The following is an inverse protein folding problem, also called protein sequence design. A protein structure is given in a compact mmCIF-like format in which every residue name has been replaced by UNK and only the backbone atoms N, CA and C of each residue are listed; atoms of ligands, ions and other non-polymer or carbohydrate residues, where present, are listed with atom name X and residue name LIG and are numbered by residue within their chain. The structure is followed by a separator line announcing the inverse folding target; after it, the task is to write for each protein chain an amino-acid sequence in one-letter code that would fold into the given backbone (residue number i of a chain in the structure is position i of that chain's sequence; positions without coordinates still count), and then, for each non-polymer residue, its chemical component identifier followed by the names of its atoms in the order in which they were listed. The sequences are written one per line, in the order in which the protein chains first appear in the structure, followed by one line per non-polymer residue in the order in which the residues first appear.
data_IF_290765425806
#
_entry.id   IF_290765425806
#
_cell.length_a   1.000
_cell.length_b   1.000
_cell.length_c   1.000
_cell.angle_alpha   90.00
_cell.angle_beta   90.00
_cell.angle_gamma   90.00
#
_symmetry.space_group_name_H-M   'P 1'
#
loop_
_entity.id
_entity.type
_entity.pdbx_description
1 polymer ?
#
# COMPACT_ATOMS: atom_id res chain seq x y z
N UNK A 1 15.32 41.28 7.56
CA UNK A 1 14.11 40.25 7.30
C UNK A 1 13.58 39.87 7.64
N UNK A 2 14.08 39.02 9.27
CA UNK A 2 13.71 38.99 10.91
C UNK A 2 12.38 40.31 11.97
N UNK A 3 13.47 41.24 11.46
CA UNK A 3 13.34 42.61 12.24
C UNK A 3 11.62 43.12 11.61
N UNK A 4 12.35 43.07 10.11
CA UNK A 4 11.16 43.76 9.46
C UNK A 4 9.92 43.17 9.26
N UNK A 5 9.66 41.74 9.45
CA UNK A 5 8.82 40.87 9.97
C UNK A 5 7.74 40.98 11.03
N UNK A 6 8.73 40.98 12.23
CA UNK A 6 8.14 41.48 13.43
C UNK A 6 7.67 43.24 13.63
N UNK A 7 8.06 43.84 13.11
CA UNK A 7 7.31 45.05 12.51
C UNK A 7 5.91 45.04 11.82
N UNK A 8 5.75 44.67 10.48
CA UNK A 8 4.48 44.43 9.88
C UNK A 8 3.52 43.53 11.07
N UNK A 9 4.19 42.23 11.15
CA UNK A 9 3.15 42.02 12.23
C UNK A 9 2.78 42.71 13.52
N UNK A 10 3.42 42.96 14.17
CA UNK A 10 2.96 44.26 14.93
C UNK A 10 2.08 45.25 14.72
N UNK A 11 2.31 46.33 13.45
CA UNK A 11 1.47 46.99 12.50
C UNK A 11 -0.11 46.04 12.17
N UNK A 12 -0.16 44.90 12.64
CA UNK A 12 -1.36 44.20 11.71
C UNK A 12 -1.27 44.18 10.54
N UNK A 13 -0.12 44.05 9.44
CA UNK A 13 -0.17 44.29 8.36
C UNK A 13 0.34 42.75 7.57
N UNK A 14 -0.65 41.82 8.28
CA UNK A 14 -0.54 40.06 7.71
C UNK A 14 0.04 39.95 6.43
N UNK A 15 -0.66 40.91 5.23
CA UNK A 15 -0.36 40.55 3.93
C UNK A 15 0.86 40.79 3.22
N UNK A 16 1.55 41.83 3.88
CA UNK A 16 2.96 42.51 3.70
C UNK A 16 3.78 41.53 4.48
N UNK A 17 3.42 41.31 5.41
CA UNK A 17 4.37 39.97 6.71
C UNK A 17 4.38 38.61 5.44
N UNK A 18 3.14 38.36 5.00
CA UNK A 18 3.20 37.34 4.28
C UNK A 18 4.24 36.98 2.79
N UNK A 19 4.15 38.46 2.01
CA UNK A 19 4.67 38.65 0.87
C UNK A 19 6.15 38.76 1.66
N UNK A 20 7.03 39.49 2.85
CA UNK A 20 7.87 38.80 2.83
C UNK A 20 8.83 37.97 3.51
N UNK A 21 7.71 36.97 3.84
CA UNK A 21 7.71 35.04 4.23
C UNK A 21 8.38 34.87 3.24
N UNK A 22 7.60 34.65 2.06
CA UNK A 22 7.45 34.36 0.63
C UNK A 22 8.74 35.11 -0.09
N UNK A 23 9.31 35.70 0.13
CA UNK A 23 10.71 36.76 -0.51
C UNK A 23 11.75 36.29 0.07
N UNK A 24 11.71 35.57 1.39
CA UNK A 24 12.97 35.48 2.51
C UNK A 24 13.93 34.84 1.69
N UNK A 25 15.48 34.97 1.63
CA UNK A 25 16.16 34.34 1.09
C UNK A 25 16.37 32.75 1.72
N UNK A 26 16.35 32.16 1.24
CA UNK A 26 16.96 30.64 1.87
C UNK A 26 15.46 29.99 2.52
N UNK A 27 14.38 30.75 2.30
CA UNK A 27 13.16 30.54 3.00
C UNK A 27 13.18 30.71 4.68
N UNK A 28 14.18 31.82 5.22
CA UNK A 28 14.37 31.86 6.61
C UNK A 28 13.21 32.64 7.26
N UNK A 29 12.01 32.92 6.48
CA UNK A 29 10.93 32.78 7.47
C UNK A 29 10.09 31.91 6.82
N UNK A 30 10.21 31.04 6.42
CA UNK A 30 9.21 29.86 6.00
C UNK A 30 9.35 28.55 6.69
N UNK A 31 8.77 29.03 8.44
CA UNK A 31 9.47 28.22 9.73
C UNK A 31 8.22 28.14 10.19
N UNK A 32 8.21 27.09 10.49
CA UNK A 32 7.44 26.24 11.93
C UNK A 32 6.98 27.49 12.91
N UNK A 33 7.52 28.51 13.56
CA UNK A 33 7.48 29.48 13.88
C UNK A 33 6.72 30.68 13.69
N UNK A 34 7.09 30.63 12.56
CA UNK A 34 5.98 32.12 11.37
C UNK A 34 4.84 31.55 11.53
N UNK A 35 4.51 29.86 11.12
CA UNK A 35 3.55 29.45 10.99
C UNK A 35 2.45 29.76 12.07
N UNK A 36 3.06 29.65 13.04
CA UNK A 36 2.99 29.49 14.77
C UNK A 36 2.35 30.90 14.91
N UNK A 37 2.79 32.26 14.55
CA UNK A 37 2.59 33.04 14.93
C UNK A 37 1.36 33.83 13.90
N UNK A 38 1.30 33.17 12.66
CA UNK A 38 0.13 33.30 12.05
C UNK A 38 -1.13 33.02 12.53
N UNK A 39 -0.66 31.34 12.91
CA UNK A 39 -1.91 30.60 13.87
C UNK A 39 -2.69 31.07 14.96
N UNK A 40 -1.51 31.81 15.71
CA UNK A 40 -2.06 32.46 16.98
C UNK A 40 -2.68 33.61 17.00
N UNK A 41 -2.98 34.45 15.70
CA UNK A 41 -3.65 35.37 15.71
C UNK A 41 -5.06 35.30 15.49
N UNK A 42 -5.85 35.88 17.02
CA UNK A 42 -7.62 36.07 16.79
C UNK A 42 -7.70 36.57 15.23
N UNK A 43 -9.09 35.41 14.70
CA UNK A 43 -9.84 35.49 13.77
C UNK A 43 -10.75 36.58 14.09
N UNK A 44 -11.02 38.04 13.77
CA UNK A 44 -12.26 39.10 13.82
C UNK A 44 -13.39 38.47 12.86
N UNK A 45 -14.56 38.75 13.26
CA UNK A 45 -15.57 38.22 12.27
C UNK A 45 -15.63 38.63 11.23
N UNK A 46 -15.59 37.97 9.63
CA UNK A 46 -15.77 38.56 8.52
C UNK A 46 -14.32 38.92 7.99
N UNK A 47 -13.58 38.67 8.86
CA UNK A 47 -11.73 38.83 8.10
C UNK A 47 -11.30 37.48 7.88
N UNK A 48 -10.73 37.16 6.68
CA UNK A 48 -10.32 36.24 5.95
C UNK A 48 -8.67 36.17 7.52
N UNK A 49 -8.79 34.76 7.93
CA UNK A 49 -8.12 34.02 8.83
C UNK A 49 -6.73 34.71 8.13
N UNK A 50 -5.01 34.85 9.38
CA UNK A 50 -4.12 35.28 8.78
C UNK A 50 -3.36 34.48 8.32
N UNK A 51 -3.63 33.34 8.77
CA UNK A 51 -2.97 31.71 8.41
C UNK A 51 -3.38 31.76 6.87
N UNK A 52 -4.23 32.18 7.00
CA UNK A 52 -4.84 31.41 4.85
C UNK A 52 -4.50 32.48 3.99
N UNK A 53 -4.54 34.01 4.77
CA UNK A 53 -3.60 35.21 3.65
C UNK A 53 -2.08 34.57 3.58
N UNK A 54 -1.33 33.82 4.64
CA UNK A 54 -0.04 33.54 4.47
C UNK A 54 -0.11 32.48 3.83
N UNK A 55 -0.79 31.39 3.72
CA UNK A 55 -0.47 30.37 2.74
C UNK A 55 -1.29 30.83 1.04
N UNK A 56 -1.68 31.58 0.87
CA UNK A 56 -2.32 32.54 -0.23
C UNK A 56 -1.60 33.27 -1.43
N UNK A 57 -0.91 33.52 -0.41
CA UNK A 57 0.60 34.59 -0.60
C UNK A 57 1.46 33.40 -1.01
N UNK A 58 2.06 32.68 -0.29
CA UNK A 58 2.79 31.46 -0.80
C UNK A 58 2.32 30.60 -1.93
N UNK A 59 1.41 30.59 -2.25
CA UNK A 59 0.97 29.41 -3.06
C UNK A 59 0.56 30.15 -4.60
N UNK A 60 0.81 31.54 -4.57
CA UNK A 60 0.75 32.77 -5.49
C UNK A 60 2.41 33.02 -6.32
N UNK A 61 3.17 32.66 -5.20
CA UNK A 61 4.29 33.09 -5.52
C UNK A 61 5.24 32.15 -5.77
N UNK A 62 4.76 30.53 -5.13
CA UNK A 62 5.26 29.17 -5.32
C UNK A 62 4.46 28.06 -4.85
N UNK A 63 6.18 27.26 -4.76
CA UNK A 63 5.23 25.76 -4.26
C UNK A 63 5.70 25.64 -2.57
N UNK A 64 4.95 25.44 -2.07
CA UNK A 64 4.63 25.03 -0.52
C UNK A 64 6.00 23.74 -0.53
N UNK A 65 6.51 24.43 1.26
CA UNK A 65 7.34 23.09 1.71
C UNK A 65 6.85 22.21 2.61
N UNK A 66 7.30 20.92 2.80
CA UNK A 66 6.39 19.84 3.42
C UNK A 66 5.26 20.41 4.57
N UNK A 67 6.04 21.11 5.42
CA UNK A 67 5.45 21.73 6.59
C UNK A 67 4.37 22.50 6.29
N UNK A 68 4.69 23.63 5.69
CA UNK A 68 3.47 24.23 5.24
C UNK A 68 2.16 23.66 4.40
N UNK A 69 2.63 22.76 3.31
CA UNK A 69 1.84 21.61 2.89
C UNK A 69 0.82 21.28 4.21
N UNK A 70 1.11 20.42 4.68
CA UNK A 70 0.76 19.98 5.85
C UNK A 70 -0.37 20.57 6.60
N UNK A 71 0.33 21.49 7.12
CA UNK A 71 -0.85 22.47 7.76
C UNK A 71 -2.03 23.46 7.13
N UNK A 72 -1.71 23.72 5.82
CA UNK A 72 -2.59 24.15 4.61
C UNK A 72 -3.55 22.98 4.56
N UNK A 73 -2.94 21.63 4.32
CA UNK A 73 -4.06 20.62 4.28
C UNK A 73 -4.90 19.89 5.16
N UNK A 74 -4.63 20.31 6.49
CA UNK A 74 -5.34 19.78 7.45
C UNK A 74 -6.08 20.81 7.74
N UNK A 75 -6.15 22.53 7.31
CA UNK A 75 -6.95 23.76 7.47
C UNK A 75 -7.81 23.09 6.46
N UNK A 76 -7.66 22.29 4.80
CA UNK A 76 -8.88 22.46 4.66
C UNK A 76 -9.30 21.01 4.20
N UNK A 77 -8.90 20.19 4.73
CA UNK A 77 -9.42 18.97 5.26
C UNK A 77 -10.37 19.27 6.19
N UNK A 78 -10.06 19.68 7.31
CA UNK A 78 -10.98 20.19 8.89
C UNK A 78 -12.24 20.90 7.90
N UNK A 79 -12.12 21.75 7.02
CA UNK A 79 -13.21 22.52 6.21
C UNK A 79 -14.17 21.82 5.35
N UNK A 80 -13.45 20.77 5.13
CA UNK A 80 -14.55 19.76 4.04
C UNK A 80 -14.26 20.52 2.71
N UNK A 81 -12.91 21.30 2.32
CA UNK A 81 -12.51 21.46 0.85
C UNK A 81 -11.67 21.08 0.25
N UNK A 82 -11.82 19.76 0.14
CA UNK A 82 -10.82 18.45 -0.26
C UNK A 82 -10.90 19.14 -1.93
N UNK A 83 -11.28 19.74 -2.56
CA UNK A 83 -11.12 19.93 -3.92
C UNK A 83 -9.76 20.68 -4.25
N UNK A 84 -9.77 21.69 -3.26
CA UNK A 84 -8.81 22.39 -3.21
C UNK A 84 -7.54 22.08 -3.37
N UNK A 85 -6.64 21.10 -2.50
CA UNK A 85 -6.40 19.97 -2.05
C UNK A 85 -5.72 19.18 -3.45
N UNK A 86 -6.84 18.87 -4.11
CA UNK A 86 -6.38 17.93 -5.52
C UNK A 86 -6.13 18.94 -7.01
N UNK A 87 -6.67 20.47 -6.78
CA UNK A 87 -5.94 21.42 -7.52
C UNK A 87 -4.82 21.57 -7.66
N UNK A 88 -4.64 22.17 -5.87
CA UNK A 88 -3.04 22.39 -6.04
C UNK A 88 -1.78 21.63 -5.81
N UNK A 89 -2.12 20.13 -5.77
CA UNK A 89 -2.16 18.67 -6.06
C UNK A 89 -1.13 18.41 -7.04
N UNK A 90 -2.44 19.05 -8.33
CA UNK A 90 -2.38 19.00 -10.09
C UNK A 90 -1.22 20.05 -10.57
N UNK A 91 -1.45 21.00 -10.10
CA UNK A 91 -0.51 22.85 -10.11
C UNK A 91 1.06 22.51 -9.66
N UNK A 92 1.10 21.04 -9.08
CA UNK A 92 2.04 20.66 -8.15
C UNK A 92 3.16 22.08 -7.11
N UNK A 93 2.01 22.82 -6.36
CA UNK A 93 2.15 23.75 -5.49
C UNK A 93 2.23 23.14 -3.95
N UNK A 94 2.68 21.97 -3.66
CA UNK A 94 2.04 21.34 -2.88
C UNK A 94 3.57 20.39 -3.02
N UNK A 95 4.58 20.64 -1.86
CA UNK A 95 5.58 18.99 -1.77
C UNK A 95 4.86 18.21 -0.67
N UNK A 96 4.84 17.00 -1.19
CA UNK A 96 4.09 15.80 -1.04
C UNK A 96 5.23 14.96 -0.32
N UNK A 97 4.67 14.95 0.82
CA UNK A 97 5.22 14.11 2.29
C UNK A 97 4.22 12.84 2.73
N UNK A 98 4.95 12.04 3.62
CA UNK A 98 4.12 10.47 3.82
C UNK A 98 3.14 10.69 4.92
N UNK A 99 3.38 12.29 5.41
CA UNK A 99 2.69 12.76 7.21
C UNK A 99 1.46 13.59 5.80
N UNK A 100 1.45 14.21 4.78
CA UNK A 100 0.74 14.67 4.33
C UNK A 100 -0.29 13.73 3.44
N UNK A 101 -0.17 12.44 2.96
CA UNK A 101 -0.82 11.29 2.86
C UNK A 101 -1.05 10.62 3.66
N UNK A 102 -1.34 10.43 4.32
CA UNK A 102 -1.97 9.85 6.02
C UNK A 102 -3.11 10.70 6.22
N UNK A 103 -3.03 12.42 6.46
CA UNK A 103 -3.77 12.90 6.86
C UNK A 103 -5.04 13.00 5.53
N UNK A 104 -4.27 12.75 4.59
CA UNK A 104 -4.80 13.11 3.27
C UNK A 104 -5.71 11.58 3.19
N UNK A 105 -5.75 10.65 3.69
CA UNK A 105 -6.41 9.40 3.77
C UNK A 105 -7.42 8.80 4.50
N UNK A 106 -7.17 10.02 5.59
CA UNK A 106 -8.61 9.97 6.39
C UNK A 106 -9.67 10.66 5.69
N UNK A 107 -10.34 11.01 4.44
CA UNK A 107 -10.66 11.59 3.85
C UNK A 107 -10.77 10.99 2.36
N UNK A 108 -9.87 11.03 1.78
CA UNK A 108 -10.03 10.34 0.26
C UNK A 108 -8.28 9.32 0.32
N UNK A 109 -9.25 8.63 -0.27
CA UNK A 109 -7.86 6.93 -0.39
C UNK A 109 -7.12 6.96 -1.79
N UNK A 110 -7.74 8.02 -2.75
CA UNK A 110 -7.51 8.36 -4.31
C UNK A 110 -6.38 9.06 -4.27
N UNK A 111 -6.75 9.97 -3.53
CA UNK A 111 -5.58 11.55 -3.28
C UNK A 111 -4.61 11.07 -2.72
N UNK A 112 -4.80 10.16 -1.60
CA UNK A 112 -3.60 10.22 -0.31
C UNK A 112 -2.48 9.23 -1.47
N UNK A 113 -3.34 8.13 -2.42
CA UNK A 113 -2.31 7.37 -3.15
C UNK A 113 -1.17 8.19 -4.17
N UNK A 114 -2.21 8.91 -4.75
CA UNK A 114 -1.10 10.16 -5.89
C UNK A 114 -0.06 11.17 -4.76
N UNK A 115 -0.36 11.07 -3.31
CA UNK A 115 0.31 11.73 -2.73
C UNK A 115 1.59 11.26 -2.11
N UNK A 116 0.98 9.99 -1.94
CA UNK A 116 2.36 8.77 -1.56
C UNK A 116 3.32 8.77 -2.73
N UNK A 117 2.83 8.67 -3.60
CA UNK A 117 3.67 8.33 -5.25
C UNK A 117 4.36 9.41 -5.03
N UNK A 118 4.39 10.74 -5.22
CA UNK A 118 4.89 11.67 -5.20
C UNK A 118 5.60 12.39 -4.53
N UNK A 119 5.42 11.51 -3.30
CA UNK A 119 6.53 11.78 -1.97
C UNK A 119 7.06 9.99 -2.07
N UNK A 120 7.27 9.91 -3.14
CA UNK A 120 8.20 8.63 -3.20
C UNK A 120 8.03 7.54 -1.68
N UNK A 121 6.99 7.72 -0.87
CA UNK A 121 6.99 6.94 0.22
C UNK A 121 6.76 5.32 -0.03
N UNK A 122 7.35 4.43 -0.83
CA UNK A 122 6.93 3.34 -1.66
C UNK A 122 6.11 2.46 -0.92
N UNK A 123 6.63 2.27 0.50
CA UNK A 123 5.75 1.33 1.05
C UNK A 123 4.62 1.67 1.29
N UNK A 124 4.40 2.69 1.70
CA UNK A 124 2.88 3.42 1.83
C UNK A 124 1.93 3.46 0.60
N UNK A 125 2.60 3.38 -0.35
CA UNK A 125 2.20 3.18 -2.11
C UNK A 125 2.02 1.72 -2.20
N UNK A 126 3.00 0.53 -2.06
CA UNK A 126 2.44 -0.68 -1.68
C UNK A 126 1.44 -1.20 -0.84
N UNK A 127 1.09 -0.88 -0.20
CA UNK A 127 0.53 -0.77 1.39
C UNK A 127 -1.39 -0.49 0.75
N UNK A 128 -1.17 0.31 0.09
CA UNK A 128 -2.21 1.33 -0.34
C UNK A 128 -2.65 0.86 -1.76
N UNK A 129 -1.92 0.16 -2.64
CA UNK A 129 -2.24 -0.96 -3.58
C UNK A 129 -2.69 -2.58 -3.59
N UNK A 130 -2.14 -2.62 -2.41
CA UNK A 130 -2.44 -3.78 -1.67
C UNK A 130 -3.79 -4.03 -1.24
N UNK A 131 -4.27 -2.61 -0.30
CA UNK A 131 -5.62 -2.52 0.14
C UNK A 131 -6.37 -2.26 -0.90
N UNK A 132 -6.18 -1.43 -1.85
CA UNK A 132 -7.30 -1.71 -3.18
C UNK A 132 -7.31 -2.88 -4.14
N UNK A 133 -6.46 -4.07 -3.88
CA UNK A 133 -6.28 -5.09 -4.68
C UNK A 133 -5.65 -4.99 -5.97
N UNK A 134 -4.78 -3.65 -5.73
CA UNK A 134 -4.41 -3.68 -7.41
C UNK A 134 -3.17 -3.93 -7.65
N UNK A 135 -3.16 -5.56 -7.24
CA UNK A 135 -1.39 -6.14 -7.76
C UNK A 135 -0.72 -6.13 -8.11
N UNK A 136 -0.79 -6.01 -9.94
CA UNK A 136 -0.55 -5.80 -10.95
C UNK A 136 0.05 -4.78 -11.27
N UNK A 137 -0.42 -3.42 -10.12
CA UNK A 137 0.11 -2.29 -10.14
C UNK A 137 1.51 -2.01 -8.91
N UNK A 138 1.42 -2.89 -8.06
CA UNK A 138 2.52 -2.92 -6.77
C UNK A 138 4.00 -4.06 -7.83
N UNK A 139 3.63 -4.66 -8.66
CA UNK A 139 4.73 -5.15 -9.14
C UNK A 139 5.18 -4.39 -10.79
N UNK A 140 4.39 -3.73 -11.33
CA UNK A 140 4.77 -2.65 -12.06
C UNK A 140 5.58 -1.43 -11.21
N UNK A 141 5.38 -0.77 -10.19
CA UNK A 141 5.29 0.24 -9.45
C UNK A 141 7.12 0.07 -9.21
N UNK A 142 7.00 -1.23 -8.48
CA UNK A 142 8.20 -2.05 -7.63
C UNK A 142 9.41 -2.21 -8.89
N UNK A 143 9.12 -2.70 -9.68
CA UNK A 143 10.22 -2.98 -10.56
C UNK A 143 10.53 -1.21 -11.61
N UNK A 144 9.32 -0.23 -11.95
CA UNK A 144 10.19 0.69 -12.42
C UNK A 144 11.11 1.55 -11.51
N UNK A 145 10.82 1.70 -10.10
CA UNK A 145 11.67 2.20 -9.10
C UNK A 145 12.97 1.14 -8.39
N UNK A 146 12.71 0.42 -8.85
CA UNK A 146 13.74 -0.60 -8.02
C UNK A 146 13.89 -0.95 -7.07
N UNK A 147 12.56 -1.14 -6.23
CA UNK A 147 12.40 -1.16 -4.60
C UNK A 147 11.88 -2.77 -4.83
N UNK A 148 12.57 -3.36 -3.75
CA UNK A 148 12.24 -4.71 -3.74
C UNK A 148 11.33 -4.84 -2.40
N UNK A 149 9.96 -5.00 -2.60
CA UNK A 149 9.02 -5.13 -0.88
C UNK A 149 9.16 -6.73 -0.59
N UNK A 150 8.89 -6.38 1.03
CA UNK A 150 8.74 -7.67 1.36
C UNK A 150 7.26 -8.33 0.93
N UNK A 151 7.44 -9.24 0.26
CA UNK A 151 6.53 -9.66 -0.57
C UNK A 151 5.64 -10.85 0.28
N UNK A 152 6.59 -11.21 2.08
CA UNK A 152 6.05 -12.49 2.28
C UNK A 152 5.46 -11.63 3.31
N UNK A 153 5.61 -10.31 3.90
CA UNK A 153 5.13 -9.41 4.68
C UNK A 153 3.77 -9.04 4.25
N UNK A 154 3.84 -8.61 2.97
CA UNK A 154 2.91 -8.34 1.93
C UNK A 154 1.69 -9.32 1.75
N UNK A 155 2.02 -10.68 1.37
CA UNK A 155 1.43 -11.62 1.55
C UNK A 155 0.54 -11.91 2.85
N UNK A 156 1.23 -12.08 4.11
CA UNK A 156 0.56 -12.01 5.63
C UNK A 156 -0.43 -11.02 5.77
N UNK A 157 -0.20 -9.71 5.27
CA UNK A 157 -0.77 -8.33 5.61
C UNK A 157 -2.33 -8.98 4.89
N UNK A 158 -2.39 -9.37 3.75
CA UNK A 158 -3.91 -8.80 3.17
C UNK A 158 -4.01 -10.84 3.68
N UNK A 159 -3.40 -12.04 3.85
CA UNK A 159 -4.20 -12.77 4.13
C UNK A 159 -5.08 -13.03 5.11
N UNK A 160 -4.73 -12.02 6.54
CA UNK A 160 -5.45 -11.53 7.25
C UNK A 160 -6.64 -11.00 7.33
N UNK A 161 -6.54 -9.87 6.24
CA UNK A 161 -7.86 -9.50 5.92
C UNK A 161 -8.67 -10.15 4.56
N UNK A 162 -7.95 -10.66 3.49
CA UNK A 162 -8.49 -11.38 2.28
C UNK A 162 -8.08 -12.19 1.91
N UNK A 163 -8.66 -13.42 2.48
CA UNK A 163 -7.67 -14.70 1.80
C UNK A 163 -7.73 -14.93 0.25
N UNK A 164 -9.06 -14.53 -0.36
CA UNK A 164 -8.71 -15.00 -1.74
C UNK A 164 -8.02 -14.16 -2.25
N UNK A 165 -8.11 -12.74 -2.22
CA UNK A 165 -6.67 -11.52 -2.67
C UNK A 165 -5.46 -12.06 -2.23
N UNK A 166 -5.29 -12.81 -1.19
CA UNK A 166 -3.48 -13.36 -1.16
C UNK A 166 -3.44 -14.69 -2.36
N UNK A 167 -3.83 -15.79 -2.48
CA UNK A 167 -4.41 -16.14 -3.87
C UNK A 167 -3.83 -15.51 -4.54
N UNK A 168 -4.54 -14.62 -5.33
CA UNK A 168 -4.71 -13.58 -6.40
C UNK A 168 -3.02 -13.35 -6.14
N UNK A 169 -2.98 -12.67 -5.39
CA UNK A 169 -1.51 -12.30 -4.96
C UNK A 169 -0.39 -13.33 -5.56
N UNK A 170 -0.04 -14.14 -4.65
CA UNK A 170 0.21 -15.09 -4.00
C UNK A 170 0.62 -15.96 -5.63
N UNK A 171 -0.41 -15.90 -6.63
CA UNK A 171 -0.59 -16.21 -8.43
C UNK A 171 0.43 -14.94 -9.37
N UNK A 172 0.22 -13.91 -8.81
CA UNK A 172 0.66 -13.01 -9.80
C UNK A 172 2.39 -13.04 -9.22
N UNK A 173 2.82 -13.29 -8.45
CA UNK A 173 3.91 -13.64 -7.93
C UNK A 173 4.82 -14.59 -8.21
N UNK A 174 4.48 -15.74 -8.57
CA UNK A 174 4.58 -16.82 -9.38
C UNK A 174 5.05 -16.77 -10.38
N UNK A 175 4.18 -15.69 -11.58
CA UNK A 175 4.36 -15.72 -12.89
C UNK A 175 5.48 -14.80 -12.84
N UNK A 176 5.95 -13.73 -11.86
CA UNK A 176 7.46 -12.65 -12.27
C UNK A 176 8.23 -13.57 -12.99
N UNK A 177 8.93 -12.52 -13.83
CA UNK A 177 9.98 -12.17 -14.48
C UNK A 177 11.41 -12.48 -13.43
N UNK A 178 12.31 -13.42 -13.55
CA UNK A 178 12.84 -14.16 -12.84
C UNK A 178 12.17 -15.37 -11.74
N UNK A 179 11.19 -15.17 -11.64
CA UNK A 179 10.56 -16.49 -10.77
C UNK A 179 9.73 -16.04 -9.70
N UNK A 180 9.52 -16.82 -8.67
CA UNK A 180 8.53 -16.46 -7.75
C UNK A 180 9.47 -15.63 -6.69
N UNK A 181 9.21 -14.82 -5.89
CA UNK A 181 10.21 -14.25 -5.27
C UNK A 181 9.85 -14.90 -3.96
N UNK A 182 9.08 -15.30 -3.22
CA UNK A 182 8.51 -16.58 -2.15
C UNK A 182 8.66 -18.09 -3.10
N UNK A 183 9.47 -18.96 -1.84
CA UNK A 183 9.06 -20.31 -2.09
C UNK A 183 7.79 -20.94 -2.04
N UNK A 184 7.71 -21.66 -3.09
CA UNK A 184 5.73 -22.25 -2.94
C UNK A 184 5.81 -22.56 -1.67
N UNK A 185 6.38 -23.85 -1.20
CA UNK A 185 6.15 -24.55 -0.28
C UNK A 185 6.07 -23.46 0.93
N UNK A 186 6.66 -22.11 1.17
CA UNK A 186 6.78 -21.23 1.87
C UNK A 186 5.44 -20.33 1.87
N UNK A 187 4.65 -20.50 0.83
CA UNK A 187 3.72 -19.77 0.89
C UNK A 187 2.50 -20.58 0.92
N UNK A 188 2.28 -21.52 0.55
CA UNK A 188 1.93 -22.99 1.08
C UNK A 188 1.84 -23.13 2.65
N UNK A 189 2.73 -23.21 3.45
CA UNK A 189 2.74 -23.07 4.73
C UNK A 189 2.15 -22.25 5.27
N UNK A 190 2.32 -20.82 4.92
CA UNK A 190 1.73 -19.89 5.18
C UNK A 190 -0.18 -19.82 5.51
N UNK A 191 -0.51 -20.29 4.36
CA UNK A 191 -1.94 -20.32 4.43
C UNK A 191 -2.81 -21.81 5.41
N UNK A 192 -1.74 -22.64 5.17
CA UNK A 192 -1.99 -24.10 6.29
C UNK A 192 -1.86 -23.55 7.79
N UNK A 193 -0.53 -22.65 7.71
CA UNK A 193 -0.98 -22.48 9.51
C UNK A 193 -2.12 -21.58 10.05
N UNK A 194 -2.52 -20.88 8.92
CA UNK A 194 -3.89 -20.12 9.23
C UNK A 194 -5.37 -21.17 9.57
N UNK A 195 -5.08 -22.32 9.24
CA UNK A 195 -5.71 -23.35 8.98
C UNK A 195 -6.89 -22.95 7.42
N UNK A 196 -6.16 -21.99 6.23
CA UNK A 196 -6.77 -21.74 5.04
C UNK A 196 -6.57 -23.12 4.20
N UNK A 197 -7.37 -24.35 4.35
CA UNK A 197 -6.71 -25.40 3.84
C UNK A 197 -6.96 -25.19 2.14
N UNK A 198 -8.36 -24.99 1.87
CA UNK A 198 -9.05 -24.43 1.11
C UNK A 198 -8.16 -23.73 -0.20
N UNK A 199 -7.61 -22.53 0.35
CA UNK A 199 -6.91 -21.55 0.14
C UNK A 199 -5.44 -21.98 -0.85
N UNK A 200 -4.72 -22.50 0.31
CA UNK A 200 -3.53 -23.53 0.44
C UNK A 200 -4.04 -24.57 -1.12
N UNK A 201 -4.99 -25.60 -1.21
CA UNK A 201 -5.55 -26.40 -2.63
C UNK A 201 -5.35 -25.22 -3.46
N UNK A 202 -6.01 -24.72 -3.47
CA UNK A 202 -6.32 -23.88 -4.73
C UNK A 202 -5.21 -23.29 -5.39
N UNK A 203 -3.86 -22.41 -4.91
CA UNK A 203 -2.84 -21.71 -4.85
C UNK A 203 -1.90 -22.91 -5.68
N UNK A 204 -1.86 -24.56 -5.02
CA UNK A 204 -1.17 -25.80 -5.37
C UNK A 204 -1.79 -26.17 -6.40
N UNK A 205 -2.98 -26.37 -6.51
CA UNK A 205 -3.79 -26.80 -8.22
C UNK A 205 -3.38 -25.02 -9.46
N UNK A 206 -3.35 -24.69 -9.25
CA UNK A 206 -2.36 -23.27 -10.45
C UNK A 206 -1.27 -23.27 -10.46
N UNK A 207 -0.34 -23.62 -9.38
CA UNK A 207 0.85 -23.58 -9.48
C UNK A 207 1.43 -24.65 -9.95
N UNK A 208 0.77 -25.71 -9.86
CA UNK A 208 1.43 -27.61 -10.45
C UNK A 208 0.63 -27.50 -11.48
N UNK A 209 -0.16 -26.87 -12.10
CA UNK A 209 -0.67 -27.24 -13.64
C UNK A 209 0.78 -27.71 -14.43
N UNK A 210 2.26 -27.26 -14.61
CA UNK A 210 2.95 -27.88 -15.47
C UNK A 210 3.26 -29.23 -15.20
N UNK A 211 2.90 -29.48 -14.09
CA UNK A 211 3.04 -30.80 -13.52
C UNK A 211 4.70 -31.48 -13.59
N UNK A 212 5.77 -30.49 -13.00
CA UNK A 212 7.00 -30.63 -13.52
C UNK A 212 7.79 -31.41 -12.09
N UNK A 213 8.24 -32.61 -12.26
CA UNK A 213 9.42 -33.13 -11.28
C UNK A 213 10.09 -32.52 -10.22
N UNK A 214 10.24 -31.50 -10.10
CA UNK A 214 10.56 -30.48 -9.52
C UNK A 214 9.68 -30.20 -8.10
N UNK A 215 8.75 -30.00 -8.67
CA UNK A 215 7.87 -29.84 -7.39
C UNK A 215 7.03 -31.17 -6.98
N UNK A 216 7.35 -32.19 -7.15
CA UNK A 216 7.25 -33.57 -6.84
C UNK A 216 6.88 -33.86 -4.91
N UNK A 217 7.48 -32.82 -4.07
CA UNK A 217 7.05 -32.92 -3.04
C UNK A 217 5.90 -31.64 -2.72
N UNK A 218 5.86 -30.85 -3.67
CA UNK A 218 4.59 -30.15 -3.24
C UNK A 218 3.02 -30.73 -4.04
N UNK A 219 3.58 -31.48 -5.04
CA UNK A 219 2.44 -32.41 -5.39
C UNK A 219 1.96 -33.37 -4.56
N UNK A 220 2.87 -34.03 -3.79
CA UNK A 220 3.01 -35.08 -2.88
C UNK A 220 1.98 -34.18 -1.59
N UNK A 221 2.25 -32.96 -1.32
CA UNK A 221 2.01 -32.20 -0.34
C UNK A 221 0.01 -32.05 0.14
N UNK A 222 -0.44 -31.77 -1.43
CA UNK A 222 -1.32 -31.09 -2.14
C UNK A 222 -2.39 -32.48 -1.58
N UNK A 223 -2.21 -33.31 -2.17
CA UNK A 223 -2.66 -34.79 -1.34
C UNK A 223 -2.93 -35.61 -0.16
N UNK A 224 -1.92 -35.42 -0.02
CA UNK A 224 -1.49 -35.71 2.08
C UNK A 224 -2.56 -34.78 2.67
N UNK A 225 -2.71 -33.14 2.01
CA UNK A 225 -3.54 -32.58 2.83
C UNK A 225 -5.35 -32.66 2.98
N UNK A 226 -5.16 -32.28 1.36
CA UNK A 226 -6.53 -33.53 0.96
C UNK A 226 -7.28 -34.68 1.06
N UNK A 227 -6.16 -35.50 1.37
CA UNK A 227 -7.00 -37.11 1.90
C UNK A 227 -7.04 -37.13 3.15
N UNK A 228 -6.58 -36.01 4.05
CA UNK A 228 -7.09 -36.15 5.56
C UNK A 228 -7.91 -34.69 5.89
N UNK A 229 -8.15 -33.80 5.28
CA UNK A 229 -9.00 -33.16 5.16
C UNK A 229 -10.25 -32.82 4.53
N UNK A 230 -10.22 -33.20 3.12
CA UNK A 230 -11.26 -33.43 2.14
C UNK A 230 -11.23 -34.32 0.91
N UNK A 231 -11.24 -35.83 1.30
CA UNK A 231 -11.27 -36.73 0.56
C UNK A 231 -11.86 -36.70 -0.75
N UNK A 232 -12.68 -36.08 -1.20
CA UNK A 232 -13.25 -36.20 -2.52
C UNK A 232 -12.78 -35.03 -3.16
N UNK A 233 -12.18 -33.94 -2.39
CA UNK A 233 -10.93 -32.89 -3.40
C UNK A 233 -9.62 -33.96 -3.95
N UNK A 234 -9.29 -34.86 -2.83
CA UNK A 234 -8.23 -35.59 -3.43
C UNK A 234 -8.26 -36.83 -4.77
N UNK A 235 -9.31 -37.65 -4.19
CA UNK A 235 -9.88 -38.04 -5.22
C UNK A 235 -10.36 -37.40 -6.33
N UNK A 236 -10.55 -36.11 -6.79
CA UNK A 236 -11.08 -35.83 -7.74
C UNK A 236 -9.80 -35.35 -8.53
N UNK A 237 -8.43 -35.10 -7.84
CA UNK A 237 -7.35 -34.66 -7.96
C UNK A 237 -6.55 -36.13 -9.01
N UNK A 238 -6.68 -36.97 -8.39
CA UNK A 238 -6.03 -38.34 -8.66
C UNK A 238 -7.08 -38.94 -10.01
N UNK A 239 -8.43 -38.96 -9.72
CA UNK A 239 -9.24 -38.99 -10.96
C UNK A 239 -8.76 -38.75 -12.50
N UNK A 240 -8.35 -37.02 -12.09
CA UNK A 240 -8.65 -36.03 -13.60
C UNK A 240 -6.38 -36.43 -13.78
N UNK A 241 -6.18 -36.91 -13.49
CA UNK A 241 -4.25 -37.34 -13.21
C UNK A 241 -4.02 -36.35 -13.47
N UNK A 242 -3.92 -35.02 -12.49
CA UNK A 242 -3.94 -33.43 -13.07
C UNK A 242 -1.93 -33.99 -12.11
N UNK A 243 -1.51 -35.08 -11.91
CA UNK A 243 -0.41 -35.14 -11.00
C UNK A 243 0.66 -35.87 -11.21
N UNK A 244 1.72 -36.73 -11.49
CA UNK A 244 2.45 -37.65 -11.63
C UNK A 244 3.68 -37.75 -11.01
N UNK A 245 4.60 -37.50 -10.72
CA UNK A 245 5.42 -36.76 -9.64
C UNK A 245 5.12 -37.09 -8.20
N UNK A 246 4.43 -37.01 -7.43
CA UNK A 246 3.94 -37.63 -6.19
C UNK A 246 4.62 -38.72 -5.54
N UNK A 247 4.80 -38.92 -4.44
CA UNK A 247 4.92 -39.92 -3.41
C UNK A 247 4.12 -41.06 -3.48
N UNK A 248 3.91 -41.75 -4.48
CA UNK A 248 3.09 -42.81 -4.21
C UNK A 248 2.72 -43.99 -3.63
N UNK A 249 3.85 -44.58 -3.00
CA UNK A 249 3.53 -45.14 -1.66
C UNK A 249 2.90 -44.58 -0.57
N UNK A 250 3.05 -43.22 -0.16
CA UNK A 250 2.85 -42.40 0.44
C UNK A 250 1.23 -42.34 0.48
N UNK A 251 0.49 -41.82 -0.72
CA UNK A 251 0.08 -41.18 -0.98
C UNK A 251 -1.33 -42.56 -1.24
N UNK A 252 -1.03 -44.07 -1.57
CA UNK A 252 -1.69 -45.19 -1.51
C UNK A 252 -2.37 -45.15 0.00
N UNK A 253 -1.49 -45.41 0.96
CA UNK A 253 -1.22 -45.69 1.92
C UNK A 253 -2.42 -44.62 3.15
N UNK A 254 -2.31 -43.47 2.38
CA UNK A 254 -3.39 -41.91 2.42
C UNK A 254 -4.69 -42.59 1.96
N UNK A 255 -4.92 -42.80 0.70
CA UNK A 255 -5.96 -43.61 -0.04
C UNK A 255 -6.61 -44.34 0.91
N UNK A 256 -6.17 -45.35 1.20
CA UNK A 256 -6.92 -47.11 1.70
C UNK A 256 -7.57 -46.19 3.53
N UNK A 257 -6.91 -45.27 4.00
CA UNK A 257 -7.31 -44.43 5.27
C UNK A 257 -8.27 -43.81 5.31
N UNK A 258 -8.31 -43.13 3.75
CA UNK A 258 -9.97 -42.09 3.34
C UNK A 258 -10.91 -43.03 2.94
N UNK A 259 -10.96 -43.98 2.80
CA UNK A 259 -11.56 -45.25 2.19
C UNK A 259 -11.88 -45.22 0.19
N UNK A 260 -10.86 -44.63 0.11
CA UNK A 260 -10.44 -44.83 -1.62
C UNK A 260 -9.53 -45.62 -1.94
N UNK A 261 -9.93 -47.07 -1.69
CA UNK A 261 -9.34 -48.24 -2.61
C UNK A 261 -8.83 -48.48 -3.68
N UNK A 262 -9.99 -47.51 -4.61
CA UNK A 262 -9.17 -47.60 -6.34
C UNK A 262 -8.63 -46.75 -6.64
N UNK A 263 -7.83 -45.99 -5.49
CA UNK A 263 -7.10 -44.79 -6.22
C UNK A 263 -5.42 -45.67 -5.01
N UNK A 264 -5.63 -46.19 -4.27
CA UNK A 264 -4.62 -46.86 -4.04
C UNK A 264 -3.71 -47.83 -4.34
N UNK A 265 -3.81 -48.40 -5.77
CA UNK A 265 -3.49 -49.13 -6.23
C UNK A 265 -2.54 -48.42 -7.35
#
# INVERSE_FOLDING_TARGET
VVQRFQELFAQTKYKEAAELAAESPQGILRTPDTVAKFQSVPVQAGQTPPLLQYFGTLLTRGKLNAFESLELSRLVVNQNKKNLLENWLAEDKLECSEELGDLVKTVDNDLALKIYIKARATPKVVAAFAERKEFDKILVYSKQIGYTPDYLFLLQTILRSDPQGAINFALMMSQMEGGCPVDYNTITDLFLQRNLIREATAFLLDILKPNLPEHSFLQTKVLEINLVTFPNVADAILANGMFSHYDRPRIGQLCEKAGLYIRAL
#
